data_IF_157401587345
#
_entry.id   IF_157401587345
#
_cell.length_a   1.000
_cell.length_b   1.000
_cell.length_c   1.000
_cell.angle_alpha   90.00
_cell.angle_beta   90.00
_cell.angle_gamma   90.00
#
_symmetry.space_group_name_H-M   'P 1'
#
loop_
_entity.id
_entity.type
_entity.pdbx_description
1 polymer ?
#
# COMPACT_ATOMS: atom_id res chain seq x y z
N UNK A 1 -12.81 7.17 9.12
CA UNK A 1 -11.38 7.96 8.34
C UNK A 1 -10.25 8.13 9.32
N UNK A 2 -10.95 8.41 11.21
CA UNK A 2 -10.56 8.50 12.13
C UNK A 2 -9.62 7.64 12.62
N UNK A 3 -9.90 5.86 12.25
CA UNK A 3 -8.92 5.04 12.93
C UNK A 3 -7.89 5.28 12.13
N UNK A 4 -7.89 5.53 10.15
CA UNK A 4 -6.37 5.80 9.54
C UNK A 4 -5.75 6.32 10.20
N UNK A 5 -6.07 7.63 10.55
CA UNK A 5 -5.12 8.93 11.19
C UNK A 5 -4.43 8.14 12.00
N UNK A 6 -4.89 7.39 13.42
CA UNK A 6 -4.65 7.09 14.91
C UNK A 6 -3.43 6.28 14.36
N UNK A 7 -3.82 5.15 13.59
CA UNK A 7 -2.93 4.02 13.39
C UNK A 7 -2.13 4.44 12.06
N UNK A 8 -2.00 5.13 11.43
CA UNK A 8 -0.77 6.07 10.83
C UNK A 8 -0.08 6.87 11.96
N UNK A 9 -0.47 7.21 12.82
CA UNK A 9 0.63 7.99 13.84
C UNK A 9 1.24 7.41 14.79
N UNK A 10 0.42 6.48 14.84
CA UNK A 10 0.96 5.08 15.71
C UNK A 10 2.20 4.08 15.03
N UNK A 11 2.06 3.51 13.84
CA UNK A 11 2.60 2.81 13.05
C UNK A 11 4.14 3.84 12.56
N UNK A 12 3.59 5.04 11.78
CA UNK A 12 4.53 5.87 11.16
C UNK A 12 5.16 7.25 12.05
N UNK A 13 4.66 7.64 12.75
CA UNK A 13 4.95 9.06 14.05
C UNK A 13 4.40 10.49 13.41
N UNK A 14 3.72 10.05 12.05
CA UNK A 14 3.23 11.00 11.10
C UNK A 14 2.02 11.33 11.74
N UNK A 15 1.22 12.83 11.59
CA UNK A 15 0.06 13.14 11.47
C UNK A 15 -0.60 12.94 10.00
N UNK A 16 0.20 13.08 9.21
CA UNK A 16 -0.51 12.80 7.30
C UNK A 16 -0.27 11.68 6.69
N UNK A 17 -1.43 11.21 6.69
CA UNK A 17 -1.68 10.14 5.87
C UNK A 17 -1.12 9.91 3.95
N UNK A 18 -1.79 10.98 3.64
CA UNK A 18 -1.49 11.03 2.07
C UNK A 18 -1.25 12.48 1.73
N UNK A 19 -0.71 13.15 0.53
CA UNK A 19 -0.77 14.35 0.49
C UNK A 19 -2.16 15.28 0.06
N UNK A 20 -2.88 14.45 -0.26
CA UNK A 20 -4.76 14.75 -0.55
C UNK A 20 -5.35 13.96 -0.62
N UNK A 21 -6.87 13.69 -0.20
CA UNK A 21 -7.62 12.45 -0.67
C UNK A 21 -8.31 13.09 -1.56
N UNK A 22 -8.28 14.41 -2.24
CA UNK A 22 -9.38 14.40 -3.52
C UNK A 22 -8.27 13.70 -4.52
N UNK A 23 -9.03 12.42 -4.88
CA UNK A 23 -8.04 11.33 -5.57
C UNK A 23 -8.97 10.90 -6.41
N UNK A 24 -8.79 10.88 -7.92
CA UNK A 24 -10.21 9.70 -8.27
C UNK A 24 -9.42 7.99 -8.46
N UNK A 25 -10.65 7.10 -7.97
CA UNK A 25 -10.35 6.09 -7.49
C UNK A 25 -9.93 5.82 -6.26
N UNK A 26 -10.48 6.75 -5.46
CA UNK A 26 -9.11 6.95 -3.53
C UNK A 26 -10.13 5.25 -3.20
N UNK A 27 -9.38 4.66 -2.31
CA UNK A 27 -9.87 3.48 -1.72
C UNK A 27 -8.77 3.27 -0.57
N UNK A 28 -9.72 2.83 0.68
CA UNK A 28 -9.31 3.43 1.87
C UNK A 28 -9.47 1.76 2.36
N UNK A 29 -8.74 0.50 2.78
CA UNK A 29 -9.01 -0.60 3.24
C UNK A 29 -8.35 -0.40 4.85
N UNK A 30 -9.37 -0.79 5.73
CA UNK A 30 -8.98 -0.97 7.27
C UNK A 30 -9.31 -2.84 7.59
N UNK A 31 -8.10 -3.10 8.04
CA UNK A 31 -8.31 -4.37 9.26
C UNK A 31 -8.71 -4.14 10.24
N UNK A 32 -9.70 -5.20 10.79
CA UNK A 32 -9.66 -5.58 12.01
C UNK A 32 -9.74 -6.52 12.50
N UNK A 33 -9.63 -6.89 14.28
CA UNK A 33 -9.52 -7.88 15.38
C UNK A 33 -10.17 -7.59 16.07
N UNK A 34 -11.29 -8.42 16.11
CA UNK A 34 -11.80 -8.15 17.10
C UNK A 34 -12.91 -6.79 17.61
N UNK A 35 -13.19 -5.99 16.37
CA UNK A 35 -13.57 -4.95 16.30
C UNK A 35 -12.69 -4.00 16.38
N UNK A 36 -11.59 -4.51 16.87
CA UNK A 36 -10.15 -2.69 16.75
C UNK A 36 -9.44 -2.70 15.50
N UNK A 37 -9.77 -1.98 15.09
CA UNK A 37 -8.74 -1.50 14.09
C UNK A 37 -6.59 -1.70 13.93
N UNK A 38 -6.34 -2.65 13.21
CA UNK A 38 -5.17 -3.01 13.44
C UNK A 38 -4.21 -2.63 12.57
N UNK A 39 -4.41 -2.18 10.92
CA UNK A 39 -4.11 -2.11 9.73
C UNK A 39 -4.67 -1.57 9.14
N UNK A 40 -3.95 -0.92 7.97
CA UNK A 40 -5.37 -0.08 7.29
C UNK A 40 -4.07 0.02 5.57
N UNK A 41 -4.56 0.26 4.50
CA UNK A 41 -4.61 0.70 3.32
C UNK A 41 -5.06 1.96 2.59
N UNK A 42 -4.33 2.60 1.99
CA UNK A 42 -4.62 4.05 1.24
C UNK A 42 -4.22 3.60 -0.66
N UNK A 43 -5.53 3.40 -1.49
CA UNK A 43 -4.50 3.65 -2.68
C UNK A 43 -5.51 4.68 -3.60
N UNK A 44 -5.03 5.06 -4.90
CA UNK A 44 -5.60 5.40 -6.15
C UNK A 44 -5.48 5.32 -7.36
N UNK A 45 -6.13 5.96 -8.13
CA UNK A 45 -5.48 5.77 -9.59
C UNK A 45 -4.47 6.79 -9.50
N UNK A 46 -3.52 6.21 -10.37
CA UNK A 46 -1.95 6.80 -10.50
C UNK A 46 -2.22 7.41 -12.19
N UNK A 47 -2.66 6.03 -13.11
CA UNK A 47 -3.24 6.93 -14.84
C UNK A 47 -3.76 5.72 -14.79
N UNK A 48 -4.36 5.75 -16.14
CA UNK A 48 -5.35 4.69 -16.89
C UNK A 48 -5.43 3.19 -16.64
N UNK A 49 -4.06 2.74 -16.44
CA UNK A 49 -3.64 1.52 -16.31
C UNK A 49 -3.00 0.90 -15.08
N UNK A 50 -3.04 1.72 -13.91
CA UNK A 50 -1.98 1.72 -12.64
C UNK A 50 -2.88 2.01 -11.89
N UNK A 51 -3.29 1.62 -10.38
CA UNK A 51 -3.56 1.76 -9.67
C UNK A 51 -2.46 1.89 -8.64
N UNK A 52 -2.32 2.44 -7.49
CA UNK A 52 -0.93 2.75 -6.96
C UNK A 52 -1.55 3.12 -5.31
N UNK A 53 -0.88 1.59 -4.83
CA UNK A 53 -1.10 1.90 -3.19
C UNK A 53 0.19 2.75 -2.57
N UNK A 54 -0.68 3.72 -1.77
CA UNK A 54 0.30 5.28 -1.69
C UNK A 54 0.67 4.99 -0.04
N UNK A 55 -0.19 4.28 0.68
CA UNK A 55 0.27 4.16 2.01
C UNK A 55 -0.15 3.09 2.91
N UNK A 56 -0.20 2.42 3.81
CA UNK A 56 -0.42 1.29 4.36
C UNK A 56 0.51 0.84 5.53
N UNK A 57 -0.18 0.05 6.36
CA UNK A 57 0.48 -0.62 7.83
C UNK A 57 -0.28 -1.53 8.63
N UNK A 58 0.51 -2.05 9.24
CA UNK A 58 0.19 -2.64 10.20
C UNK A 58 0.73 -2.79 11.95
N UNK A 59 0.14 -2.79 12.66
CA UNK A 59 0.49 -2.99 14.03
C UNK A 59 1.90 -3.66 14.64
N UNK A 60 2.69 -3.26 14.55
CA UNK A 60 4.24 -4.15 15.05
C UNK A 60 3.48 -5.22 15.80
N UNK A 61 2.61 -5.45 16.87
CA UNK A 61 2.37 -6.53 17.50
C UNK A 61 1.48 -7.44 17.17
N UNK A 62 1.01 -7.52 16.01
CA UNK A 62 0.12 -8.30 14.89
C UNK A 62 1.10 -8.50 13.64
N UNK A 63 1.81 -8.34 13.96
CA UNK A 63 2.26 -8.27 12.52
C UNK A 63 3.10 -9.65 12.50
N UNK A 64 3.19 -10.32 11.04
CA UNK A 64 3.62 -11.65 11.11
C UNK A 64 2.33 -12.81 10.95
N UNK A 65 1.60 -12.19 11.33
CA UNK A 65 -0.03 -13.06 10.92
C UNK A 65 -0.82 -12.65 9.75
N UNK A 66 0.08 -12.44 8.39
CA UNK A 66 -0.39 -12.31 7.14
C UNK A 66 -1.40 -10.93 6.69
N UNK A 67 -1.31 -10.47 7.63
CA UNK A 67 -2.87 -9.22 7.17
C UNK A 67 -1.81 -7.73 6.37
N UNK A 68 -0.73 -7.61 6.21
CA UNK A 68 -0.32 -6.74 5.07
C UNK A 68 -0.54 -7.36 3.70
N UNK A 69 -0.11 -9.08 3.56
CA UNK A 69 -0.39 -9.74 2.39
C UNK A 69 -2.14 -9.65 2.26
N UNK A 70 -3.14 -9.70 3.49
CA UNK A 70 -4.62 -9.66 2.82
C UNK A 70 -4.92 -8.25 2.70
N UNK A 71 -4.51 -7.29 3.06
CA UNK A 71 -4.79 -5.70 3.08
C UNK A 71 -3.82 -5.68 0.89
N UNK A 72 -3.02 -5.83 0.77
CA UNK A 72 -2.58 -6.01 -0.65
C UNK A 72 -3.60 -6.69 -1.43
N UNK A 73 -3.93 -8.08 -1.24
CA UNK A 73 -4.62 -8.77 -2.24
C UNK A 73 -6.21 -8.14 -1.95
N UNK A 74 -7.20 -7.74 -1.28
CA UNK A 74 -7.95 -7.25 -0.96
C UNK A 74 -7.87 -5.98 -1.86
N UNK A 75 -6.72 -5.01 -1.45
CA UNK A 75 -6.53 -3.61 -2.74
C UNK A 75 -6.53 -4.16 -4.27
N UNK A 76 -5.87 -5.24 -4.60
CA UNK A 76 -5.31 -5.54 -6.07
C UNK A 76 -6.72 -6.82 -6.43
N UNK A 77 -7.59 -6.90 -5.64
CA UNK A 77 -8.60 -7.21 -5.91
C UNK A 77 -9.85 -5.99 -6.37
N UNK A 78 -9.85 -5.25 -5.54
CA UNK A 78 -10.74 -3.84 -5.95
C UNK A 78 -10.31 -3.59 -7.28
N UNK A 79 -8.62 -2.96 -6.96
CA UNK A 79 -8.00 -2.70 -8.23
C UNK A 79 -8.25 -2.95 -9.85
N UNK A 80 -8.46 -4.63 -9.79
CA UNK A 80 -8.89 -5.46 -10.87
C UNK A 80 -10.40 -5.35 -11.56
N UNK A 81 -11.29 -4.77 -10.21
CA UNK A 81 -12.76 -4.87 -10.29
C UNK A 81 -13.05 -3.63 -11.06
N UNK A 82 -12.49 -2.60 -10.76
CA UNK A 82 -12.03 -0.96 -11.35
C UNK A 82 -11.32 -1.16 -12.69
N UNK A 83 -10.98 -1.71 -13.23
CA UNK A 83 -10.57 -2.15 -14.58
C UNK A 83 -8.90 -1.99 -14.93
N UNK A 84 -8.53 -1.75 -13.31
CA UNK A 84 -6.56 -1.16 -13.63
C UNK A 84 -6.27 -2.73 -14.04
N UNK A 85 -4.96 -2.97 -14.61
CA UNK A 85 -4.11 -3.97 -15.45
C UNK A 85 -2.73 -3.72 -14.56
N UNK A 86 -2.66 -3.14 -13.47
CA UNK A 86 -0.88 -2.75 -12.55
C UNK A 86 -1.47 -2.52 -11.48
N UNK A 87 -1.18 -3.18 -10.53
CA UNK A 87 -0.80 -2.00 -9.25
C UNK A 87 0.76 -2.29 -9.09
N UNK A 88 0.91 -1.00 -7.55
CA UNK A 88 2.01 -0.50 -8.12
C UNK A 88 2.34 0.11 -6.99
N UNK A 89 3.64 -0.01 -5.70
CA UNK A 89 3.67 0.68 -5.04
C UNK A 89 5.24 1.18 -4.50
N UNK A 90 5.74 2.11 -4.01
CA UNK A 90 7.03 2.56 -4.02
C UNK A 90 7.36 2.15 -2.15
N UNK A 91 8.38 1.94 -1.67
CA UNK A 91 8.81 1.63 -0.13
C UNK A 91 10.59 1.99 -0.48
N UNK A 92 11.01 2.21 0.86
CA UNK A 92 12.39 2.67 1.15
C UNK A 92 13.01 1.68 1.87
N UNK A 93 14.17 0.58 1.04
CA UNK A 93 14.29 -0.52 1.74
C UNK A 93 15.39 -0.51 3.21
N UNK A 94 15.77 0.44 3.65
CA UNK A 94 16.35 0.66 5.08
C UNK A 94 14.79 0.98 5.65
N UNK A 95 13.95 2.08 5.32
CA UNK A 95 12.87 2.06 6.30
C UNK A 95 12.35 1.26 6.55
N UNK A 96 11.60 0.31 5.62
CA UNK A 96 10.30 -0.88 5.41
C UNK A 96 11.18 -2.05 4.38
N UNK A 97 11.96 -2.46 5.18
CA UNK A 97 12.86 -4.33 4.45
C UNK A 97 11.55 -4.85 4.14
N UNK A 98 10.61 -5.13 5.27
CA UNK A 98 9.18 -6.50 5.06
C UNK A 98 8.45 -5.74 3.86
N UNK A 99 8.70 -4.49 3.30
CA UNK A 99 7.63 -4.37 2.52
C UNK A 99 8.62 -4.56 0.95
N UNK A 100 10.20 -4.31 1.28
CA UNK A 100 10.57 -4.96 -0.12
C UNK A 100 10.95 -6.67 -0.44
N UNK A 101 10.61 -7.15 0.57
CA UNK A 101 10.73 -8.66 0.74
C UNK A 101 9.30 -8.91 0.47
N UNK A 102 8.43 -8.32 0.85
CA UNK A 102 6.88 -8.89 0.42
C UNK A 102 6.74 -8.67 -1.03
N UNK A 103 7.27 -7.26 -1.63
CA UNK A 103 6.99 -7.03 -3.17
C UNK A 103 7.72 -8.22 -4.06
N UNK A 104 9.24 -8.71 -3.73
CA UNK A 104 10.04 -9.58 -4.04
C UNK A 104 8.79 -10.91 -4.17
N UNK A 105 8.68 -11.13 -2.99
CA UNK A 105 8.21 -12.63 -2.73
C UNK A 105 6.83 -12.66 -3.62
N UNK A 106 5.79 -11.63 -3.81
CA UNK A 106 4.60 -12.02 -3.82
C UNK A 106 4.76 -11.41 -5.55
N UNK A 107 5.48 -11.66 -6.46
CA UNK A 107 5.76 -11.61 -8.01
C UNK A 107 5.44 -10.25 -8.24
N UNK A 108 5.88 -9.31 -7.40
CA UNK A 108 6.27 -7.89 -7.90
C UNK A 108 7.64 -7.50 -8.76
N UNK A 109 7.51 -7.01 -9.97
CA UNK A 109 8.71 -6.80 -10.32
C UNK A 109 9.49 -5.11 -9.82
N UNK A 110 10.45 -5.22 -9.45
CA UNK A 110 11.21 -3.84 -9.53
C UNK A 110 11.56 -2.77 -10.63
N UNK A 111 10.70 -1.74 -10.93
CA UNK A 111 10.83 -1.29 -11.91
C UNK A 111 11.68 -0.08 -12.14
N UNK A 112 12.00 0.70 -10.93
CA UNK A 112 12.98 1.66 -11.27
C UNK A 112 13.09 1.23 -9.61
N UNK A 113 14.14 2.36 -9.12
CA UNK A 113 15.36 2.73 -8.19
C UNK A 113 15.58 4.13 -8.32
N UNK A 114 15.70 4.98 -7.72
CA UNK A 114 16.22 6.14 -7.57
C UNK A 114 16.21 6.79 -6.07
N UNK A 115 17.86 7.91 -6.08
CA UNK A 115 17.75 8.53 -4.47
C UNK A 115 17.16 9.10 -4.17
N UNK A 116 16.26 8.94 -3.60
CA UNK A 116 15.04 10.34 -2.94
C UNK A 116 16.00 10.94 -1.23
N UNK A 117 16.21 12.51 -2.21
CA UNK A 117 17.01 13.39 -1.09
C UNK A 117 16.23 13.68 -0.25
N UNK A 118 14.86 13.91 -0.06
CA UNK A 118 13.99 14.09 1.47
C UNK A 118 14.18 13.62 2.70
N UNK A 119 14.08 11.74 2.24
CA UNK A 119 14.59 10.69 2.65
C UNK A 119 15.75 10.23 3.26
N UNK A 120 16.86 11.16 2.01
CA UNK A 120 17.93 10.83 2.19
C UNK A 120 18.57 8.80 1.70
N UNK A 121 17.64 8.16 1.13
CA UNK A 121 17.32 6.93 0.91
C UNK A 121 16.97 6.37 -0.68
N UNK A 122 17.48 5.23 -0.86
CA UNK A 122 16.57 5.01 -2.50
C UNK A 122 15.27 4.46 -2.23
N UNK A 123 14.76 5.12 -2.96
CA UNK A 123 13.25 4.63 -3.39
C UNK A 123 13.21 3.57 -4.48
N UNK A 124 12.65 2.45 -4.59
CA UNK A 124 12.26 1.56 -5.24
C UNK A 124 10.73 1.08 -5.38
N UNK A 125 10.60 1.32 -6.73
CA UNK A 125 9.33 0.97 -7.19
C UNK A 125 9.10 0.08 -8.08
N UNK A 126 8.32 -0.85 -7.07
CA UNK A 126 7.39 -2.16 -7.29
C UNK A 126 6.20 -2.46 -8.30
N UNK A 127 5.77 -3.07 -9.65
CA UNK A 127 4.58 -3.36 -10.14
C UNK A 127 4.53 -4.52 -10.42
N UNK A 128 2.72 -5.13 -10.38
CA UNK A 128 2.91 -6.45 -10.48
C UNK A 128 1.90 -6.38 -11.83
N UNK A 129 1.52 -7.29 -12.40
CA UNK A 129 0.40 -7.51 -13.70
C UNK A 129 -1.06 -7.55 -12.52
N UNK A 130 -2.27 -7.05 -12.93
CA UNK A 130 -3.67 -7.93 -12.08
C UNK A 130 -4.42 -8.32 -12.78
N UNK A 131 -5.47 -8.87 -12.37
CA UNK A 131 -6.49 -9.48 -13.24
C UNK A 131 -7.40 -8.16 -13.18
N UNK A 132 -7.87 -7.75 -14.52
CA UNK A 132 -9.30 -7.38 -14.37
C UNK A 132 -10.49 -7.96 -14.18
N UNK A 133 -11.40 -7.81 -13.41
CA UNK A 133 -12.70 -8.30 -13.48
C UNK A 133 -13.11 -8.73 -14.88
N UNK A 134 -13.61 -9.56 -15.54
CA UNK A 134 -14.03 -9.98 -16.52
C UNK A 134 -15.40 -9.57 -16.24
N UNK A 135 -15.60 -8.56 -17.01
CA UNK A 135 -17.48 -8.02 -17.17
C UNK A 135 -18.26 -8.86 -17.98
#
# INVERSE_FOLDING_TARGET
MDPIFRLNETIFGEERVINTFDRPDLLLLLATLDDEPIGFKVGYRENRFVFYSAKGGVLTDVRRRGIAIALMDAMMEKAGAMGYSRFAFDTFPNLHPGMTVLGIRDGFRLMKADYNTTYREYRLRFEKRIERATG
#
